data_IF_236975262751
#
_entry.id   IF_236975262751
#
_cell.length_a   1.000
_cell.length_b   1.000
_cell.length_c   1.000
_cell.angle_alpha   90.00
_cell.angle_beta   90.00
_cell.angle_gamma   90.00
#
_symmetry.space_group_name_H-M   'P 1'
#
loop_
_entity.id
_entity.type
_entity.pdbx_description
1 polymer ?
#
# COMPACT_ATOMS: atom_id res chain seq x y z
N UNK A 1 2.07 -3.20 3.93
CA UNK A 1 2.90 -5.18 3.96
C UNK A 1 3.04 -5.34 2.64
N UNK A 2 4.18 -4.37 1.58
CA UNK A 2 4.40 -4.55 0.27
C UNK A 2 5.24 -5.30 -0.13
N UNK A 3 5.96 -5.81 0.80
CA UNK A 3 7.08 -6.80 0.28
C UNK A 3 6.55 -8.40 0.65
N UNK A 4 5.28 -8.82 1.05
CA UNK A 4 4.79 -9.52 1.08
C UNK A 4 4.39 -10.09 -0.18
N UNK A 5 4.28 -9.42 -1.42
CA UNK A 5 3.52 -9.42 -3.10
C UNK A 5 4.29 -9.95 -3.43
N UNK A 6 3.97 -10.74 -4.76
CA UNK A 6 4.60 -11.23 -5.62
C UNK A 6 5.38 -10.69 -6.88
N UNK A 7 5.09 -9.71 -7.03
CA UNK A 7 5.45 -8.77 -7.52
C UNK A 7 5.21 -7.02 -7.54
N UNK A 8 6.12 -6.37 -6.79
CA UNK A 8 6.35 -5.05 -6.47
C UNK A 8 5.75 -4.01 -7.50
N UNK A 9 6.07 -4.10 -8.66
CA UNK A 9 5.64 -3.27 -10.08
C UNK A 9 4.29 -3.23 -9.99
N UNK A 10 3.66 -4.39 -10.03
CA UNK A 10 2.10 -4.67 -10.48
C UNK A 10 1.34 -4.03 -9.55
N UNK A 11 1.79 -4.29 -7.93
CA UNK A 11 1.33 -3.52 -6.84
C UNK A 11 1.33 -1.88 -6.88
N UNK A 12 2.02 -1.56 -7.06
CA UNK A 12 2.31 -0.05 -7.03
C UNK A 12 1.43 0.17 -8.59
N UNK A 13 1.70 0.17 -9.54
CA UNK A 13 0.85 0.23 -10.54
C UNK A 13 -0.67 -0.19 -9.96
N UNK A 14 -1.11 -1.30 -9.44
CA UNK A 14 -2.95 -1.09 -9.09
C UNK A 14 -2.83 -0.36 -7.88
N UNK A 15 -2.06 0.46 -7.07
CA UNK A 15 -2.20 1.61 -5.83
C UNK A 15 -2.40 2.84 -6.90
N UNK A 16 -1.46 3.28 -7.82
CA UNK A 16 -1.52 4.24 -8.52
C UNK A 16 -2.65 4.62 -9.25
N UNK A 17 -3.65 3.18 -9.73
CA UNK A 17 -4.91 3.32 -10.00
C UNK A 17 -5.89 3.76 -9.04
N UNK A 18 -5.66 3.62 -7.64
CA UNK A 18 -6.40 4.41 -6.74
C UNK A 18 -6.36 5.75 -6.05
N UNK A 19 -5.17 6.33 -6.59
CA UNK A 19 -4.63 8.15 -6.63
C UNK A 19 -5.05 8.61 -7.40
N UNK A 20 -5.35 10.06 -7.16
CA UNK A 20 -5.63 11.07 -8.41
C UNK A 20 -4.41 11.38 -8.40
N UNK A 21 -4.00 11.96 -9.55
CA UNK A 21 -3.01 12.82 -10.00
C UNK A 21 -2.86 13.57 -8.89
N UNK A 22 -1.15 13.32 -8.62
CA UNK A 22 -0.28 14.10 -7.63
C UNK A 22 -1.08 13.19 -5.94
N UNK A 23 -1.66 12.56 -6.02
CA UNK A 23 -2.22 11.44 -4.97
C UNK A 23 -0.52 11.08 -4.10
N UNK A 24 -0.88 11.25 -2.64
CA UNK A 24 0.46 11.22 -1.98
C UNK A 24 0.19 9.33 -1.74
N UNK A 25 1.60 8.89 -1.98
CA UNK A 25 1.86 7.52 -1.33
C UNK A 25 2.67 7.56 -0.02
N UNK A 26 2.38 7.44 1.10
CA UNK A 26 3.39 7.12 2.19
C UNK A 26 3.91 5.33 2.60
N UNK A 27 4.80 5.30 2.67
CA UNK A 27 5.03 3.87 2.93
C UNK A 27 6.11 3.82 3.91
N UNK A 28 5.88 2.70 4.67
CA UNK A 28 6.42 2.43 6.17
C UNK A 28 7.10 0.94 5.65
N UNK A 29 8.43 0.69 5.47
CA UNK A 29 9.27 -0.61 4.71
C UNK A 29 10.67 -0.46 5.35
N UNK A 30 10.32 -1.92 5.42
CA UNK A 30 12.16 -2.64 5.97
C UNK A 30 12.86 -2.24 4.81
N UNK A 31 13.95 -2.15 4.90
CA UNK A 31 14.93 -1.23 3.65
C UNK A 31 16.23 -2.50 3.98
N UNK A 32 16.64 -3.52 5.10
CA UNK A 32 17.79 -4.11 4.91
C UNK A 32 17.20 -5.17 5.35
N UNK A 33 18.04 -6.31 5.34
CA UNK A 33 17.82 -7.96 5.50
C UNK A 33 18.69 -7.72 7.15
N UNK A 34 17.30 -8.73 7.77
CA UNK A 34 18.01 -8.40 9.13
C UNK A 34 17.82 -10.03 9.45
N UNK A 35 18.47 -10.89 9.97
CA UNK A 35 18.37 -12.10 10.45
C UNK A 35 16.89 -12.38 11.23
N UNK A 36 16.66 -11.47 12.78
CA UNK A 36 15.63 -11.60 13.03
C UNK A 36 14.31 -11.39 12.70
N UNK A 37 14.18 -10.23 11.75
CA UNK A 37 13.32 -10.13 11.07
C UNK A 37 12.68 -11.83 10.28
N UNK A 38 13.80 -12.33 9.29
CA UNK A 38 13.70 -13.59 8.93
C UNK A 38 13.09 -14.71 9.47
N UNK A 39 13.74 -14.78 10.71
CA UNK A 39 13.58 -15.82 11.82
C UNK A 39 12.16 -15.93 12.39
N UNK A 40 11.51 -14.45 12.58
CA UNK A 40 10.24 -14.53 12.92
C UNK A 40 9.26 -14.57 11.76
N UNK A 41 9.02 -13.83 10.59
CA UNK A 41 8.56 -13.70 9.65
C UNK A 41 8.69 -14.76 8.37
N UNK A 42 9.68 -15.40 8.38
CA UNK A 42 10.07 -16.33 7.27
C UNK A 42 9.36 -18.00 7.31
N UNK A 43 8.60 -18.21 8.94
CA UNK A 43 7.66 -19.10 8.86
C UNK A 43 6.15 -18.88 8.21
N UNK A 44 6.19 -17.31 7.80
CA UNK A 44 4.88 -17.26 6.95
C UNK A 44 5.11 -17.52 5.59
N UNK A 45 3.99 -17.82 4.61
CA UNK A 45 4.11 -18.17 3.32
C UNK A 45 3.87 -16.63 2.40
N UNK A 46 3.55 -15.92 3.25
CA UNK A 46 4.18 -14.12 2.29
C UNK A 46 5.68 -13.87 2.36
N UNK A 47 5.84 -14.78 3.12
CA UNK A 47 7.55 -13.86 3.48
C UNK A 47 8.26 -14.25 2.16
N UNK A 48 7.71 -15.31 1.62
CA UNK A 48 8.68 -15.83 0.45
C UNK A 48 7.95 -16.15 -1.00
N UNK A 49 6.69 -15.10 -0.88
CA UNK A 49 5.85 -15.04 -2.20
C UNK A 49 6.33 -14.45 -3.35
N UNK A 50 7.83 -13.54 -3.45
CA UNK A 50 7.96 -12.87 -4.29
C UNK A 50 8.37 -13.22 -5.75
N UNK A 51 8.21 -13.37 -6.64
CA UNK A 51 8.92 -13.62 -8.06
C UNK A 51 9.62 -12.89 -8.51
N UNK A 52 10.20 -11.18 -8.34
CA UNK A 52 10.62 -10.16 -8.68
C UNK A 52 12.08 -9.88 -8.25
N UNK A 53 12.82 -11.40 -7.85
CA UNK A 53 13.85 -11.66 -7.46
C UNK A 53 15.03 -10.23 -7.73
N UNK A 54 14.88 -9.85 -8.94
CA UNK A 54 16.07 -8.96 -9.14
C UNK A 54 16.31 -7.73 -8.82
N UNK A 55 14.65 -7.29 -8.19
CA UNK A 55 14.50 -6.39 -7.43
C UNK A 55 14.56 -5.97 -5.77
N UNK A 56 15.28 -7.76 -5.55
CA UNK A 56 14.74 -7.67 -3.96
C UNK A 56 16.16 -7.87 -3.68
N UNK A 57 16.71 -8.34 -1.91
CA UNK A 57 17.92 -8.29 -1.42
C UNK A 57 17.71 -10.22 -1.66
N UNK A 58 19.18 -10.36 -2.11
CA UNK A 58 19.05 -12.01 -2.28
C UNK A 58 18.95 -12.64 -1.16
N UNK A 59 17.90 -13.65 -1.38
CA UNK A 59 17.77 -14.25 -0.17
C UNK A 59 16.54 -13.69 0.66
N UNK A 60 15.65 -12.64 0.53
CA UNK A 60 14.60 -11.99 1.45
C UNK A 60 14.01 -11.06 0.63
N UNK A 61 12.56 -11.00 1.28
CA UNK A 61 11.53 -9.78 0.13
C UNK A 61 12.14 -9.17 0.21
N UNK A 62 12.91 -8.34 0.93
CA UNK A 62 13.42 -7.11 1.03
C UNK A 62 13.57 -6.47 0.06
N UNK A 63 13.39 -5.13 -0.28
CA UNK A 63 14.01 -4.01 -1.46
C UNK A 63 14.78 -2.99 -0.37
N UNK A 64 16.16 -2.82 -1.09
CA UNK A 64 16.77 -1.73 -0.93
C UNK A 64 16.11 -0.30 -0.61
N UNK A 65 17.05 0.77 0.31
CA UNK A 65 15.93 1.71 -0.55
C UNK A 65 16.14 2.39 -1.52
N UNK A 66 16.89 2.34 -2.33
CA UNK A 66 17.62 2.54 -3.81
C UNK A 66 16.52 1.75 -4.66
N UNK A 67 16.37 0.39 -4.33
CA UNK A 67 15.18 -0.13 -4.97
C UNK A 67 13.97 0.27 -4.81
N UNK A 68 13.41 0.75 -4.02
CA UNK A 68 12.37 0.90 -3.61
C UNK A 68 12.31 2.39 -5.04
N UNK A 69 13.20 3.23 -4.56
CA UNK A 69 13.01 4.69 -5.45
C UNK A 69 12.82 4.21 -6.80
N UNK A 70 14.08 3.40 -7.59
CA UNK A 70 13.99 2.88 -8.69
C UNK A 70 12.58 2.59 -8.96
N UNK A 71 11.98 1.81 -8.37
CA UNK A 71 11.01 1.00 -8.76
C UNK A 71 9.42 2.03 -8.56
N UNK A 72 9.47 3.12 -7.48
CA UNK A 72 8.70 4.07 -7.57
C UNK A 72 8.64 5.01 -8.55
N UNK A 73 10.12 5.19 -9.12
CA UNK A 73 10.03 6.06 -10.30
C UNK A 73 9.35 5.13 -11.67
N UNK A 74 10.42 4.12 -11.88
CA UNK A 74 9.59 3.30 -13.31
C UNK A 74 8.21 2.75 -12.78
N UNK A 75 7.33 3.16 -11.82
CA UNK A 75 5.92 3.14 -12.05
C UNK A 75 5.23 4.32 -12.24
N UNK A 76 5.78 5.63 -12.26
CA UNK A 76 5.42 6.91 -12.40
C UNK A 76 4.88 7.58 -11.44
N UNK A 77 5.61 7.45 -10.40
CA UNK A 77 5.67 8.49 -8.82
C UNK A 77 6.92 9.18 -8.67
N UNK A 78 7.15 10.37 -9.09
CA UNK A 78 7.87 11.29 -8.71
C UNK A 78 8.05 12.01 -6.99
N UNK A 79 8.86 12.71 -7.44
CA UNK A 79 9.43 13.38 -5.76
C UNK A 79 9.26 12.12 -4.56
N UNK A 80 10.33 11.14 -4.94
CA UNK A 80 10.51 9.99 -4.19
C UNK A 80 11.22 10.51 -3.47
N UNK A 81 10.92 10.69 -1.90
CA UNK A 81 11.76 10.63 -0.98
C UNK A 81 12.15 10.23 0.59
N UNK A 82 12.57 9.41 1.05
CA UNK A 82 12.95 8.80 2.18
C UNK A 82 13.45 9.08 3.52
N UNK A 83 13.33 9.15 4.57
CA UNK A 83 13.50 9.23 5.87
C UNK A 83 13.42 8.08 6.60
N UNK A 84 14.66 8.24 7.59
CA UNK A 84 15.00 7.28 8.91
C UNK A 84 14.23 7.80 10.15
N UNK A 85 13.35 7.28 10.80
CA UNK A 85 12.14 7.61 11.63
C UNK A 85 13.04 7.00 12.94
N UNK A 86 13.94 6.61 13.00
CA UNK A 86 14.51 6.60 14.14
C UNK A 86 16.41 7.54 13.95
N UNK A 87 16.08 8.65 13.89
CA UNK A 87 17.19 9.18 13.73
C UNK A 87 18.63 9.26 15.00
N UNK A 88 18.09 8.93 16.20
CA UNK A 88 18.84 9.08 17.20
C UNK A 88 20.00 7.50 17.12
N UNK A 89 21.30 7.81 16.91
CA UNK A 89 22.36 7.24 17.08
C UNK A 89 22.70 5.54 17.34
N UNK A 90 21.48 4.79 17.83
CA UNK A 90 21.60 3.16 18.32
C UNK A 90 20.51 2.86 17.80
N UNK A 91 20.16 3.06 16.80
CA UNK A 91 18.87 2.11 16.25
C UNK A 91 19.38 1.64 14.86
N UNK A 92 19.18 0.65 13.92
CA UNK A 92 19.95 -0.03 12.89
C UNK A 92 18.46 0.57 12.11
N UNK A 93 19.01 1.34 11.09
CA UNK A 93 18.35 1.85 9.94
C UNK A 93 18.03 1.43 8.82
N UNK A 94 17.29 0.14 9.48
CA UNK A 94 16.64 -1.05 8.83
C UNK A 94 15.51 -0.47 8.57
N UNK A 95 14.82 0.29 8.67
CA UNK A 95 13.38 0.90 8.46
C UNK A 95 13.20 2.33 7.60
N UNK A 96 12.39 2.61 6.84
CA UNK A 96 12.30 3.92 6.19
C UNK A 96 10.69 4.30 5.97
N UNK A 97 10.71 5.58 5.90
CA UNK A 97 9.25 6.29 5.67
C UNK A 97 9.64 6.80 4.43
N UNK A 98 8.99 6.10 3.15
CA UNK A 98 8.93 6.82 2.24
C UNK A 98 7.68 7.57 1.31
N UNK A 99 7.61 8.59 0.86
CA UNK A 99 6.77 9.71 0.15
C UNK A 99 7.17 9.28 -0.93
N UNK A 100 5.57 9.10 -2.04
CA UNK A 100 5.97 9.72 -2.86
C UNK A 100 4.75 10.04 -3.92
N UNK A 101 4.88 10.77 -4.96
CA UNK A 101 3.70 11.39 -5.94
C UNK A 101 3.08 10.50 -7.28
N UNK A 102 1.81 10.59 -7.42
CA UNK A 102 1.53 10.05 -8.59
C UNK A 102 1.46 11.08 -9.53
N UNK A 103 2.07 10.44 -10.83
CA UNK A 103 1.82 11.36 -12.13
C UNK A 103 0.52 11.13 -12.59
N UNK A 104 -0.30 10.51 -12.13
CA UNK A 104 -1.87 10.58 -12.86
C UNK A 104 -2.13 9.79 -14.11
N UNK A 105 -1.01 9.18 -14.41
CA UNK A 105 -1.03 8.27 -15.42
C UNK A 105 -1.22 6.95 -15.38
N UNK A 106 -2.70 6.51 -15.75
CA UNK A 106 -3.25 5.27 -15.89
C UNK A 106 -2.94 4.08 -16.73
N UNK A 107 -1.89 3.75 -17.14
CA UNK A 107 -1.51 2.98 -17.82
C UNK A 107 -2.55 1.64 -18.03
N UNK A 108 -3.94 1.42 -18.53
CA UNK A 108 -3.93 0.60 -19.52
C UNK A 108 -5.57 0.77 -19.92
N UNK A 109 -5.40 1.07 -21.37
CA UNK A 109 -5.96 0.37 -22.49
C UNK A 109 -5.30 1.10 -23.93
N UNK A 110 -4.59 0.02 -24.57
CA UNK A 110 -4.92 0.09 -25.95
C UNK A 110 -6.33 -1.08 -26.47
N UNK A 111 -7.31 0.24 -26.60
CA UNK A 111 -7.96 -0.46 -26.88
C UNK A 111 -8.06 -1.59 -28.24
N UNK A 112 -8.07 -2.85 -28.11
CA UNK A 112 -7.73 -3.97 -28.81
C UNK A 112 -9.28 -3.38 -30.04
N UNK A 113 -8.91 -3.20 -31.70
CA UNK A 113 -9.59 -2.74 -32.41
C UNK A 113 -10.68 -3.43 -32.25
N UNK A 114 -12.41 -2.96 -31.42
CA UNK A 114 -13.27 -3.37 -30.93
C UNK A 114 -14.15 -4.42 -32.73
N UNK A 115 -14.24 -5.67 -32.39
CA UNK A 115 -15.10 -6.37 -33.06
C UNK A 115 -16.19 -5.99 -33.37
N UNK A 116 -17.05 -5.86 -34.40
CA UNK A 116 -18.23 -5.22 -34.89
C UNK A 116 -19.17 -6.21 -34.46
N UNK A 117 -19.78 -5.72 -33.26
CA UNK A 117 -20.75 -6.39 -32.75
C UNK A 117 -22.31 -6.42 -33.30
N UNK A 118 -22.33 -7.45 -33.61
CA UNK A 118 -24.04 -7.20 -34.41
C UNK A 118 -25.09 -7.49 -33.05
N UNK A 119 -25.67 -6.56 -33.03
CA UNK A 119 -26.83 -6.11 -32.41
C UNK A 119 -28.11 -7.65 -31.48
N UNK A 120 -27.69 -8.76 -30.63
CA UNK A 120 -28.76 -8.91 -30.35
C UNK A 120 -29.71 -8.08 -29.31
N UNK A 121 -31.21 -7.66 -29.69
CA UNK A 121 -32.52 -7.50 -29.14
C UNK A 121 -32.28 -7.96 -27.48
N UNK A 122 -32.10 -7.80 -26.44
CA UNK A 122 -32.98 -8.74 -25.13
C UNK A 122 -33.35 -7.65 -25.10
N UNK A 123 -34.43 -7.61 -24.17
CA UNK A 123 -35.38 -7.16 -23.31
C UNK A 123 -34.80 -7.27 -22.03
N UNK A 124 -34.93 -6.13 -21.04
CA UNK A 124 -33.83 -6.27 -20.12
C UNK A 124 -35.14 -6.09 -18.87
N UNK A 125 -35.34 -6.98 -18.11
CA UNK A 125 -36.11 -7.20 -17.07
C UNK A 125 -35.38 -6.72 -15.61
N UNK A 126 -36.07 -5.77 -15.55
CA UNK A 126 -35.02 -4.91 -14.06
C UNK A 126 -35.35 -5.95 -12.56
N UNK A 127 -34.03 -6.29 -12.26
CA UNK A 127 -34.07 -7.13 -10.72
C UNK A 127 -33.86 -5.58 -9.30
N UNK A 128 -34.74 -6.31 -8.36
CA UNK A 128 -34.93 -6.06 -7.65
C UNK A 128 -33.70 -5.00 -6.51
N UNK A 129 -33.69 -3.54 -6.00
CA UNK A 129 -33.01 -3.39 -5.25
C UNK A 129 -32.29 -4.06 -4.02
N UNK A 130 -30.69 -4.01 -3.73
CA UNK A 130 -30.06 -5.02 -2.94
C UNK A 130 -30.21 -3.83 -1.10
N UNK A 131 -30.69 -3.73 -0.36
CA UNK A 131 -30.98 -2.56 0.72
C UNK A 131 -29.19 -2.74 1.31
N UNK A 132 -28.39 -2.13 0.75
CA UNK A 132 -26.96 -2.00 1.89
C UNK A 132 -27.27 -1.34 2.88
N UNK A 133 -26.97 -2.28 4.05
CA UNK A 133 -26.67 -1.58 5.23
C UNK A 133 -25.29 -1.53 5.67
N UNK A 134 -24.89 -0.11 5.42
CA UNK A 134 -23.42 0.40 6.01
C UNK A 134 -23.93 1.03 7.45
N UNK A 135 -23.10 0.79 8.48
CA UNK A 135 -22.70 1.30 9.37
C UNK A 135 -22.38 2.70 9.43
N UNK A 136 -23.14 3.59 9.98
CA UNK A 136 -22.74 5.27 9.57
C UNK A 136 -21.84 5.42 10.67
N UNK A 137 -20.68 5.98 10.26
CA UNK A 137 -20.13 6.59 11.14
C UNK A 137 -20.57 8.07 11.66
N UNK A 138 -21.19 8.41 12.53
CA UNK A 138 -21.05 9.51 13.50
C UNK A 138 -19.75 10.25 13.60
N UNK A 139 -19.24 11.01 13.29
CA UNK A 139 -18.22 12.22 13.27
C UNK A 139 -18.68 13.45 13.82
N UNK A 140 -18.36 13.61 15.21
CA UNK A 140 -18.77 14.75 15.98
C UNK A 140 -17.51 15.71 15.66
N UNK A 141 -17.54 17.30 15.63
CA UNK A 141 -16.06 17.76 15.08
C UNK A 141 -15.54 17.88 16.81
N UNK A 142 -14.44 17.14 17.22
CA UNK A 142 -13.86 17.38 18.53
C UNK A 142 -12.53 18.11 18.19
N UNK A 143 -12.76 19.40 18.40
CA UNK A 143 -11.69 20.53 18.76
C UNK A 143 -10.96 19.88 19.98
N UNK A 144 -9.69 19.27 19.80
CA UNK A 144 -8.80 19.18 20.72
C UNK A 144 -7.39 19.41 20.93
N UNK A 145 -6.61 20.04 21.98
CA UNK A 145 -5.14 20.42 21.67
C UNK A 145 -4.78 18.71 21.29
N UNK A 146 -3.41 19.35 21.05
CA UNK A 146 -2.30 18.51 20.61
C UNK A 146 -1.88 17.20 21.25
N UNK A 147 -2.42 17.23 23.06
CA UNK A 147 -1.65 16.06 24.22
C UNK A 147 -2.96 15.74 23.86
N UNK A 148 -4.06 16.06 24.00
CA UNK A 148 -5.49 15.25 23.97
C UNK A 148 -5.55 14.07 22.43
N UNK A 149 -4.91 14.65 21.83
CA UNK A 149 -4.75 13.46 20.55
C UNK A 149 -3.62 12.02 20.24
N UNK A 150 -3.21 12.54 21.19
CA UNK A 150 -2.21 11.47 21.34
C UNK A 150 -2.63 10.44 22.07
N UNK A 151 -3.40 10.87 23.71
CA UNK A 151 -4.02 9.98 24.62
C UNK A 151 -5.62 9.15 23.67
N UNK A 152 -6.07 9.85 22.93
CA UNK A 152 -7.02 9.32 22.42
C UNK A 152 -6.83 8.44 21.75
N UNK A 153 -5.52 8.60 20.43
CA UNK A 153 -5.17 7.22 19.79
C UNK A 153 -4.83 6.40 20.03
N UNK A 154 -4.00 6.53 21.43
CA UNK A 154 -3.57 5.42 22.49
C UNK A 154 -4.80 4.31 22.70
N UNK A 155 -6.07 4.88 23.14
CA UNK A 155 -7.24 4.68 23.60
C UNK A 155 -7.83 3.87 22.65
N UNK A 156 -8.05 4.45 21.37
CA UNK A 156 -9.09 3.58 20.33
C UNK A 156 -7.55 2.37 19.71
N UNK A 157 -6.39 2.88 20.03
CA UNK A 157 -5.83 1.61 19.23
C UNK A 157 -6.14 0.16 20.32
N UNK A 158 -5.96 0.28 22.08
CA UNK A 158 -6.23 -0.49 22.65
C UNK A 158 -7.46 -0.75 23.12
N UNK A 159 -8.89 -0.41 22.28
CA UNK A 159 -9.86 -0.79 22.55
C UNK A 159 -10.32 -1.73 21.29
N UNK A 160 -9.58 -1.47 20.01
CA UNK A 160 -9.89 -2.37 18.72
C UNK A 160 -9.17 -3.18 19.10
N UNK A 161 -7.67 -3.58 19.22
CA UNK A 161 -7.04 -5.03 19.88
C UNK A 161 -7.71 -5.52 21.08
N UNK A 162 -8.00 -4.95 22.07
CA UNK A 162 -9.22 -5.96 23.18
C UNK A 162 -10.52 -6.75 22.53
N UNK A 163 -10.69 -5.80 21.05
CA UNK A 163 -12.45 -6.53 20.53
C UNK A 163 -11.85 -8.23 19.73
N UNK A 164 -10.72 -8.49 19.45
CA UNK A 164 -9.86 -8.94 18.62
C UNK A 164 -9.46 -10.61 19.50
N UNK A 165 -9.41 -10.76 20.81
CA UNK A 165 -8.71 -11.55 21.88
C UNK A 165 -9.74 -12.11 22.11
#
# INVERSE_FOLDING_TARGET
>A
MFHATRNIEQTLSNIKRLLKTNGLLLLNEVTQKDPFTTMTFGLTEGWWLFDDHQLRIPGSPVLTEQSWQTVLESCGFHHVTSDSVLSDQQVSDSQRIMVAFSDGFNIKEIAKPAKEIEQPNTTIEYVHEIEETHPQLESEPIEMAKTDLKKHTINYVKDVFSKVL
#
